data_IF_751617934025
#
_entry.id   IF_751617934025
#
_cell.length_a   1.000
_cell.length_b   1.000
_cell.length_c   1.000
_cell.angle_alpha   90.00
_cell.angle_beta   90.00
_cell.angle_gamma   90.00
#
_symmetry.space_group_name_H-M   'P 1'
#
loop_
_entity.id
_entity.type
_entity.pdbx_description
1 polymer ?
#
# COMPACT_ATOMS: atom_id res chain seq x y z
N UNK A 1 -19.55 0.39 -30.91
CA UNK A 1 -19.47 0.78 -32.28
C UNK A 1 -19.70 -0.46 -33.19
N UNK A 2 -20.07 0.05 -34.38
CA UNK A 2 -20.77 -1.10 -35.43
C UNK A 2 -20.05 -1.22 -36.40
N UNK A 3 -20.30 -2.29 -37.39
CA UNK A 3 -19.57 -2.80 -38.30
C UNK A 3 -20.03 -3.75 -39.28
N UNK A 4 -20.28 -3.89 -40.82
CA UNK A 4 -20.28 -4.79 -41.72
C UNK A 4 -18.74 -5.55 -41.98
N UNK A 5 -19.56 -6.52 -42.36
CA UNK A 5 -18.29 -7.69 -43.24
C UNK A 5 -19.11 -8.01 -44.47
N UNK A 6 -17.93 -7.96 -45.50
CA UNK A 6 -18.53 -7.95 -47.33
C UNK A 6 -17.40 -9.21 -47.75
N UNK A 7 -17.64 -9.82 -48.54
CA UNK A 7 -16.97 -11.10 -48.91
C UNK A 7 -16.18 -10.57 -50.07
N UNK A 8 -16.57 -9.26 -50.55
CA UNK A 8 -16.04 -8.49 -51.75
C UNK A 8 -17.57 -8.16 -53.04
N UNK A 9 -18.52 -8.90 -53.16
CA UNK A 9 -19.69 -8.82 -53.82
C UNK A 9 -20.89 -8.28 -53.34
N UNK A 10 -20.96 -8.50 -51.64
CA UNK A 10 -21.84 -8.27 -51.37
C UNK A 10 -21.44 -7.79 -49.54
N UNK A 11 -22.31 -7.17 -48.78
CA UNK A 11 -22.22 -6.75 -47.66
C UNK A 11 -23.09 -6.98 -46.59
N UNK A 12 -22.88 -7.44 -45.54
CA UNK A 12 -23.62 -8.24 -44.46
C UNK A 12 -24.56 -6.96 -44.20
N UNK A 13 -25.58 -7.16 -42.91
CA UNK A 13 -26.37 -6.51 -42.27
C UNK A 13 -25.24 -5.38 -41.01
N UNK A 14 -25.74 -4.48 -40.50
CA UNK A 14 -24.60 -3.68 -39.68
C UNK A 14 -25.03 -5.09 -38.29
N UNK A 15 -24.05 -4.92 -37.64
CA UNK A 15 -24.00 -5.79 -36.37
C UNK A 15 -23.10 -4.51 -35.50
N UNK A 16 -23.58 -4.73 -34.37
CA UNK A 16 -23.15 -4.12 -33.11
C UNK A 16 -22.42 -4.73 -32.05
N UNK A 17 -20.85 -3.79 -31.98
CA UNK A 17 -20.45 -4.37 -30.49
C UNK A 17 -20.95 -3.40 -28.94
N UNK A 18 -21.36 -3.68 -28.57
CA UNK A 18 -21.35 -3.15 -27.06
C UNK A 18 -20.69 -3.76 -26.22
N UNK A 19 -19.41 -2.79 -25.79
CA UNK A 19 -18.98 -3.29 -24.03
C UNK A 19 -19.17 -2.51 -23.40
N UNK A 20 -19.60 -2.85 -22.49
CA UNK A 20 -20.00 -2.74 -20.84
C UNK A 20 -18.67 -2.88 -19.60
N UNK A 21 -18.46 -0.96 -19.88
CA UNK A 21 -17.58 -1.03 -18.79
C UNK A 21 -17.86 -0.91 -17.44
N UNK A 22 -17.62 -1.77 -16.63
CA UNK A 22 -18.34 -1.84 -14.85
C UNK A 22 -17.01 -0.98 -13.90
N UNK A 23 -17.32 -0.35 -12.96
CA UNK A 23 -16.56 -0.19 -11.81
C UNK A 23 -15.52 -1.24 -11.69
N UNK A 24 -14.68 -0.40 -11.91
CA UNK A 24 -13.80 -1.32 -10.27
C UNK A 24 -14.21 -1.03 -8.86
N UNK A 25 -14.64 -2.34 -8.32
CA UNK A 25 -14.52 -2.47 -7.11
C UNK A 25 -13.70 -2.92 -5.55
N UNK A 26 -12.52 -2.97 -6.07
CA UNK A 26 -10.93 -2.56 -5.47
C UNK A 26 -11.27 -1.34 -4.69
N UNK A 27 -11.30 -1.44 -3.36
CA UNK A 27 -10.78 0.07 -2.45
C UNK A 27 -9.73 0.11 -2.12
N UNK A 28 -9.04 1.70 -2.00
CA UNK A 28 -7.28 1.54 -1.51
C UNK A 28 -7.85 1.14 0.34
N UNK A 29 -6.45 0.58 0.58
CA UNK A 29 -6.64 0.14 2.26
C UNK A 29 -6.34 2.02 2.65
N UNK A 30 -7.14 1.41 4.17
CA UNK A 30 -6.95 2.85 5.33
C UNK A 30 -5.68 2.05 6.16
N UNK A 31 -4.55 3.15 5.83
CA UNK A 31 -3.40 3.20 6.99
C UNK A 31 -4.02 4.17 8.09
N UNK A 32 -3.54 3.64 9.18
CA UNK A 32 -3.70 4.27 10.54
C UNK A 32 -2.58 4.97 11.32
N UNK A 33 -2.65 5.70 12.02
CA UNK A 33 -1.24 6.29 12.65
C UNK A 33 -0.57 5.53 13.63
N UNK A 34 0.39 4.87 13.98
CA UNK A 34 1.20 4.65 14.92
C UNK A 34 1.64 5.22 15.81
N UNK A 35 2.13 4.95 16.83
CA UNK A 35 2.93 5.44 18.35
C UNK A 35 3.78 4.49 19.00
N UNK A 36 4.86 4.50 19.13
CA UNK A 36 5.97 4.04 20.11
C UNK A 36 6.70 4.82 20.72
N UNK A 37 7.12 4.25 21.89
CA UNK A 37 8.24 4.45 22.93
C UNK A 37 9.07 3.95 22.92
N UNK A 38 10.61 4.53 22.74
CA UNK A 38 11.80 3.54 23.35
C UNK A 38 13.07 4.62 23.96
N UNK A 39 13.26 4.13 25.15
CA UNK A 39 14.29 4.63 26.35
C UNK A 39 15.46 5.22 24.94
N UNK A 40 15.81 6.25 25.72
CA UNK A 40 17.44 6.79 24.56
C UNK A 40 18.56 5.70 24.97
N UNK A 41 19.16 5.26 23.77
CA UNK A 41 19.98 4.03 23.60
C UNK A 41 19.65 2.63 23.46
N UNK A 42 17.97 2.57 23.28
CA UNK A 42 17.62 1.39 23.46
C UNK A 42 17.22 1.01 22.05
N UNK A 43 17.31 -0.15 21.62
CA UNK A 43 16.68 -0.90 20.29
C UNK A 43 14.87 -1.22 20.64
N UNK A 44 14.07 -0.91 19.35
CA UNK A 44 12.83 -0.95 19.66
C UNK A 44 12.66 -2.28 18.30
N UNK A 45 11.69 -2.86 18.82
CA UNK A 45 11.36 -4.38 18.13
C UNK A 45 9.97 -4.35 18.23
N UNK A 46 9.27 -4.25 16.86
CA UNK A 46 8.22 -4.89 16.59
C UNK A 46 7.86 -5.78 16.20
N UNK A 47 7.14 -6.74 16.27
CA UNK A 47 6.93 -7.91 15.42
C UNK A 47 5.51 -7.75 14.75
N UNK A 48 5.87 -8.36 13.87
CA UNK A 48 4.13 -8.54 12.49
C UNK A 48 3.21 -8.56 13.55
N UNK A 49 1.76 -7.98 13.15
CA UNK A 49 1.99 -6.90 11.78
C UNK A 49 2.39 -6.12 11.96
N UNK A 50 2.81 -5.57 13.39
CA UNK A 50 3.37 -4.17 13.36
C UNK A 50 2.71 -2.96 12.70
N UNK A 51 3.60 -2.29 11.86
CA UNK A 51 2.94 -0.87 11.02
C UNK A 51 1.08 -1.11 10.81
N UNK A 52 1.55 -2.63 10.30
CA UNK A 52 -0.19 -3.32 9.48
C UNK A 52 -1.34 -3.93 10.56
N UNK A 53 -1.04 -3.43 11.85
CA UNK A 53 -2.01 -4.25 13.09
C UNK A 53 -3.47 -3.13 13.73
N UNK A 54 -2.97 -2.07 12.97
CA UNK A 54 -4.40 -1.04 12.68
C UNK A 54 -4.50 -0.58 11.55
N UNK A 55 -4.26 -1.55 10.44
CA UNK A 55 -4.81 -0.92 8.96
C UNK A 55 -5.40 -1.75 8.45
N UNK A 56 -6.37 -1.26 7.59
CA UNK A 56 -7.49 -2.29 6.94
C UNK A 56 -7.60 -2.41 5.57
N UNK A 57 -7.98 -3.09 4.84
CA UNK A 57 -8.30 -3.29 3.23
C UNK A 57 -9.50 -3.25 3.43
N UNK A 58 -10.87 -3.27 2.97
CA UNK A 58 -12.14 -3.45 2.57
C UNK A 58 -12.68 -4.73 1.86
N UNK A 59 -11.70 -4.83 1.13
CA UNK A 59 -11.74 -6.21 0.51
C UNK A 59 -11.10 -7.61 1.30
N UNK A 60 -10.13 -6.90 2.25
CA UNK A 60 -9.43 -8.28 2.76
C UNK A 60 -8.52 -8.79 2.06
N UNK A 61 -7.97 -7.64 1.33
CA UNK A 61 -6.68 -7.67 0.38
C UNK A 61 -5.53 -8.16 1.64
N UNK A 62 -4.55 -8.17 0.67
CA UNK A 62 -2.88 -8.57 2.02
C UNK A 62 -2.28 -7.19 2.14
N UNK A 63 -1.94 -6.67 2.98
CA UNK A 63 -0.96 -5.37 2.83
C UNK A 63 -0.01 -5.51 3.25
N UNK A 64 0.64 -4.73 2.36
CA UNK A 64 2.22 -4.67 2.57
C UNK A 64 2.71 -3.38 2.73
N UNK A 65 3.63 -2.47 3.67
CA UNK A 65 4.07 -1.42 3.73
C UNK A 65 5.36 -0.89 2.97
N UNK A 66 5.20 0.30 2.17
CA UNK A 66 6.33 0.74 1.78
C UNK A 66 7.16 2.31 2.20
N UNK A 67 8.24 2.04 3.04
CA UNK A 67 8.26 3.33 3.39
C UNK A 67 8.41 4.09 2.46
N UNK A 68 8.07 5.19 2.26
CA UNK A 68 7.78 6.43 2.10
C UNK A 68 8.92 7.19 2.31
N UNK A 69 9.56 8.12 3.58
CA UNK A 69 10.27 8.70 4.03
C UNK A 69 10.83 7.76 5.62
N UNK A 70 12.51 7.69 6.08
CA UNK A 70 12.72 7.35 7.12
C UNK A 70 13.43 8.30 7.95
N UNK A 71 13.43 8.11 9.09
CA UNK A 71 13.50 8.83 10.28
C UNK A 71 14.83 9.45 10.22
N UNK A 72 14.71 11.07 10.75
CA UNK A 72 16.04 11.94 10.78
C UNK A 72 17.25 11.93 11.80
N UNK A 73 16.66 10.70 12.86
CA UNK A 73 17.30 10.86 14.60
C UNK A 73 17.74 9.65 14.38
N UNK A 74 17.64 8.54 13.64
CA UNK A 74 17.47 6.55 13.79
C UNK A 74 17.63 6.33 12.42
N UNK A 75 17.59 5.04 12.74
CA UNK A 75 18.13 3.88 11.60
C UNK A 75 16.63 2.75 11.72
N UNK A 76 15.90 2.64 10.72
CA UNK A 76 14.85 2.27 10.64
C UNK A 76 15.49 0.96 9.74
N UNK A 77 14.90 -0.52 10.31
CA UNK A 77 15.09 -1.94 9.32
C UNK A 77 13.34 -2.41 9.41
N UNK A 78 12.96 -2.09 8.63
CA UNK A 78 11.37 -2.15 8.22
C UNK A 78 11.58 -3.70 7.25
N UNK A 79 10.06 -4.67 7.39
CA UNK A 79 10.21 -6.20 6.82
C UNK A 79 8.59 -5.93 6.07
N UNK A 80 8.16 -6.86 4.99
CA UNK A 80 7.09 -6.96 4.22
C UNK A 80 6.05 -7.20 5.32
N UNK A 81 5.99 -7.82 6.49
CA UNK A 81 5.34 -8.43 7.15
C UNK A 81 4.55 -7.51 7.86
N UNK A 82 5.19 -6.31 8.24
CA UNK A 82 5.10 -4.89 8.79
C UNK A 82 6.01 -5.20 10.39
N UNK A 83 6.72 -5.61 10.09
CA UNK A 83 7.79 -5.83 11.28
C UNK A 83 8.52 -4.92 11.10
N UNK A 84 8.76 -4.38 12.41
CA UNK A 84 10.05 -3.79 12.31
C UNK A 84 11.41 -3.45 13.48
N UNK A 85 12.63 -2.80 12.85
CA UNK A 85 13.42 -2.06 14.18
C UNK A 85 13.49 -0.99 13.96
N UNK A 86 14.01 -0.55 15.11
CA UNK A 86 14.37 1.07 15.00
C UNK A 86 15.02 1.75 16.33
N UNK A 87 16.15 1.79 15.84
CA UNK A 87 17.43 2.45 16.86
C UNK A 87 17.60 3.68 16.62
N UNK A 88 17.55 4.64 17.77
CA UNK A 88 17.47 6.09 17.55
C UNK A 88 19.41 5.94 17.65
N UNK A 89 19.76 7.68 17.12
CA UNK A 89 21.09 7.61 17.27
C UNK A 89 21.36 8.21 18.74
N UNK A 90 22.84 7.92 18.61
CA UNK A 90 23.49 7.85 20.09
C UNK A 90 23.13 9.14 20.50
N UNK A 91 22.86 9.32 21.68
CA UNK A 91 22.29 10.55 22.40
C UNK A 91 21.22 11.68 22.44
N UNK A 92 20.53 10.93 20.92
CA UNK A 92 19.19 11.11 20.76
C UNK A 92 18.06 11.27 21.83
N UNK A 93 17.13 12.26 21.73
CA UNK A 93 16.03 12.02 22.83
C UNK A 93 15.07 13.17 21.79
N UNK A 94 13.99 12.74 21.79
CA UNK A 94 13.05 13.85 21.11
C UNK A 94 12.08 12.51 20.51
N UNK A 95 10.94 13.66 19.46
CA UNK A 95 9.85 12.79 18.38
C UNK A 95 10.75 12.65 17.45
N UNK A 96 11.40 11.60 16.38
CA UNK A 96 11.20 10.94 15.26
C UNK A 96 10.04 10.26 14.59
N UNK A 97 10.36 10.54 13.53
CA UNK A 97 8.96 9.96 12.32
C UNK A 97 9.81 9.67 11.02
N UNK A 98 8.69 8.56 10.58
CA UNK A 98 9.14 8.34 9.56
C UNK A 98 7.47 7.57 9.12
N UNK A 99 8.04 7.24 7.44
CA UNK A 99 5.89 7.49 6.94
C UNK A 99 5.95 6.00 6.25
N UNK A 100 4.92 5.88 5.77
CA UNK A 100 4.19 4.50 4.99
C UNK A 100 3.50 4.92 4.21
N UNK A 101 3.10 3.79 3.39
CA UNK A 101 1.89 3.92 2.77
C UNK A 101 2.00 2.10 1.86
#
# INVERSE_FOLDING_TARGET
FTYTVSDGQEASNTATVTITVTPDTNVAPVAVNDAYTVAEGGTLNVPAPGLLDNDTDPEGDTLTPTISDLPAHGILSPAADGSFVYTPASGYFGTDTFTYT
#
